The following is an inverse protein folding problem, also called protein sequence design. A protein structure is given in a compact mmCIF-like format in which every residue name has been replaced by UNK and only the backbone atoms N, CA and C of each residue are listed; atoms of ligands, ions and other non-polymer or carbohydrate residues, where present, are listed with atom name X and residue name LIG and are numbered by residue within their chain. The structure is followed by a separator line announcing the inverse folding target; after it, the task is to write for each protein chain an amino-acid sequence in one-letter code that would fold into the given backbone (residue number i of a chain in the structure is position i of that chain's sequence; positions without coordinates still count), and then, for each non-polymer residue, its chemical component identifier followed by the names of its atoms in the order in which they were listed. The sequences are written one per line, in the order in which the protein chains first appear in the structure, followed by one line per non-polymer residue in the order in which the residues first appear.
data_IF_621740165341
#
_entry.id   IF_621740165341
#
_cell.length_a   1.000
_cell.length_b   1.000
_cell.length_c   1.000
_cell.angle_alpha   90.00
_cell.angle_beta   90.00
_cell.angle_gamma   90.00
#
_symmetry.space_group_name_H-M   'P 1'
#
loop_
_entity.id
_entity.type
_entity.pdbx_description
1 polymer ?
#
# COMPACT_ATOMS: atom_id res chain seq x y z
N UNK A 1 -82.50 -71.06 -10.65
CA UNK A 1 -82.73 -70.05 -11.66
C UNK A 1 -82.91 -68.75 -11.14
N UNK A 2 -81.40 -67.74 -11.63
CA UNK A 2 -80.38 -67.97 -12.49
C UNK A 2 -79.37 -66.44 -12.69
N UNK A 3 -77.96 -66.58 -13.14
CA UNK A 3 -77.22 -65.06 -13.05
C UNK A 3 -76.52 -64.59 -12.64
N UNK A 4 -75.43 -65.74 -12.20
CA UNK A 4 -74.02 -64.64 -11.92
C UNK A 4 -74.16 -62.94 -12.29
N UNK A 5 -72.85 -62.82 -11.43
CA UNK A 5 -72.17 -61.35 -11.89
C UNK A 5 -70.60 -61.31 -11.57
N UNK A 6 -69.86 -62.07 -12.76
CA UNK A 6 -67.98 -61.76 -12.47
C UNK A 6 -67.88 -60.58 -11.32
N UNK A 7 -66.87 -60.91 -10.35
CA UNK A 7 -65.54 -59.72 -10.11
C UNK A 7 -64.68 -59.32 -11.14
N UNK A 8 -64.77 -57.89 -11.22
CA UNK A 8 -63.70 -56.90 -12.41
C UNK A 8 -62.58 -56.87 -11.24
N UNK A 9 -61.93 -57.72 -11.14
CA UNK A 9 -60.57 -57.61 -10.91
C UNK A 9 -59.94 -57.03 -11.94
N UNK A 10 -59.78 -55.54 -11.83
CA UNK A 10 -58.74 -55.00 -12.85
C UNK A 10 -57.14 -55.39 -12.32
N UNK A 11 -56.48 -55.87 -13.39
CA UNK A 11 -55.52 -56.73 -13.54
C UNK A 11 -54.52 -54.83 -13.48
N UNK A 12 -53.68 -54.39 -12.09
CA UNK A 12 -53.08 -53.24 -12.29
C UNK A 12 -51.76 -53.90 -12.99
N UNK A 13 -51.34 -53.21 -13.67
CA UNK A 13 -50.28 -53.46 -14.46
C UNK A 13 -48.96 -53.13 -13.20
N UNK A 14 -48.09 -54.38 -13.51
CA UNK A 14 -47.20 -54.96 -12.70
C UNK A 14 -45.93 -53.16 -13.41
N UNK A 15 -45.47 -52.55 -12.96
CA UNK A 15 -44.64 -51.53 -13.60
C UNK A 15 -43.01 -52.05 -13.58
N UNK A 16 -42.58 -52.68 -14.37
CA UNK A 16 -41.38 -53.35 -14.57
C UNK A 16 -40.67 -52.22 -13.65
N UNK A 17 -39.60 -52.63 -12.66
CA UNK A 17 -38.60 -52.17 -12.11
C UNK A 17 -38.25 -51.14 -13.16
N UNK A 18 -37.99 -49.79 -12.66
CA UNK A 18 -37.00 -48.44 -13.16
C UNK A 18 -35.88 -48.80 -12.83
N UNK A 19 -34.74 -49.34 -13.75
CA UNK A 19 -33.78 -49.27 -13.54
C UNK A 19 -33.17 -47.96 -13.00
N UNK A 20 -32.91 -48.21 -11.19
CA UNK A 20 -32.23 -46.64 -10.62
C UNK A 20 -31.31 -46.94 -11.34
N UNK A 21 -31.04 -45.48 -12.27
CA UNK A 21 -29.97 -44.94 -13.10
C UNK A 21 -28.64 -44.92 -12.26
N UNK A 22 -28.01 -45.93 -11.77
CA UNK A 22 -26.35 -45.73 -10.74
C UNK A 22 -25.43 -44.93 -11.69
N UNK A 23 -25.39 -43.67 -11.16
CA UNK A 23 -24.48 -43.13 -12.22
C UNK A 23 -23.38 -43.54 -11.50
N UNK A 24 -22.25 -44.67 -11.95
CA UNK A 24 -21.23 -44.70 -11.28
C UNK A 24 -20.21 -44.01 -12.14
N UNK A 25 -19.21 -42.82 -11.51
CA UNK A 25 -18.66 -41.59 -11.71
C UNK A 25 -17.29 -42.79 -11.62
N UNK A 26 -16.52 -43.40 -12.25
CA UNK A 26 -15.30 -43.56 -12.09
C UNK A 26 -14.47 -42.65 -11.69
N UNK A 27 -13.76 -42.76 -10.97
CA UNK A 27 -12.04 -41.71 -10.22
C UNK A 27 -11.99 -41.31 -11.48
N UNK A 28 -11.60 -39.90 -11.57
CA UNK A 28 -10.74 -38.73 -12.08
C UNK A 28 -9.81 -38.68 -11.44
N UNK A 29 -8.40 -39.09 -12.20
CA UNK A 29 -7.21 -38.75 -12.10
C UNK A 29 -7.01 -37.00 -11.85
N UNK A 30 -6.56 -37.11 -10.32
CA UNK A 30 -6.21 -35.31 -9.92
C UNK A 30 -5.80 -34.74 -11.03
N UNK A 31 -6.36 -33.74 -12.13
CA UNK A 31 -5.13 -32.61 -12.70
C UNK A 31 -5.47 -31.41 -11.13
N UNK A 32 -3.68 -31.63 -11.04
CA UNK A 32 -3.11 -30.27 -10.21
C UNK A 32 -3.81 -28.74 -11.25
N UNK A 33 -4.36 -27.90 -10.49
CA UNK A 33 -4.14 -26.83 -10.93
C UNK A 33 -2.79 -26.25 -10.88
N UNK A 34 -2.49 -25.42 -11.83
CA UNK A 34 -1.28 -24.31 -12.02
C UNK A 34 -1.30 -23.28 -11.47
N UNK A 35 -1.01 -22.60 -10.36
CA UNK A 35 -1.06 -21.31 -9.80
C UNK A 35 -1.41 -20.28 -10.61
N UNK A 36 -2.63 -19.87 -10.49
CA UNK A 36 -3.30 -18.98 -11.71
C UNK A 36 -2.95 -17.81 -11.27
N UNK A 37 -2.68 -17.17 -10.40
CA UNK A 37 -1.76 -15.68 -9.18
C UNK A 37 -0.26 -16.07 -9.65
N UNK A 38 0.43 -15.77 -10.55
CA UNK A 38 1.80 -15.46 -10.12
C UNK A 38 2.06 -14.26 -9.39
N UNK A 39 1.82 -14.00 -8.14
CA UNK A 39 2.29 -13.05 -7.07
C UNK A 39 2.96 -13.31 -6.36
N UNK A 40 4.46 -12.32 -7.02
CA UNK A 40 5.67 -12.36 -6.11
C UNK A 40 7.08 -12.50 -6.53
N UNK A 41 6.85 -11.71 -7.64
CA UNK A 41 8.38 -11.14 -8.31
C UNK A 41 8.71 -9.62 -8.50
N UNK A 42 7.57 -8.85 -7.42
CA UNK A 42 8.48 -7.64 -7.45
C UNK A 42 9.79 -7.14 -6.92
N UNK A 43 10.24 -6.64 -7.85
CA UNK A 43 12.28 -6.06 -7.47
C UNK A 43 12.04 -5.03 -6.35
N UNK A 44 12.65 -5.03 -5.18
CA UNK A 44 12.55 -4.14 -4.05
C UNK A 44 13.14 -2.91 -4.59
N UNK A 45 12.34 -1.61 -3.91
CA UNK A 45 12.52 -0.06 -4.80
C UNK A 45 13.19 0.40 -3.98
N UNK A 46 14.01 -0.08 -3.05
CA UNK A 46 15.00 0.79 -2.16
C UNK A 46 15.01 1.78 -1.51
N UNK A 47 13.88 2.36 -0.91
CA UNK A 47 12.93 3.01 -0.47
C UNK A 47 13.55 3.37 0.95
N UNK A 48 14.17 4.22 1.72
CA UNK A 48 14.20 4.67 2.92
C UNK A 48 15.25 5.67 3.19
N UNK A 49 16.08 5.88 4.34
CA UNK A 49 16.85 6.89 4.56
C UNK A 49 18.34 7.02 4.09
N UNK A 50 18.61 8.17 3.20
CA UNK A 50 19.96 8.24 2.58
C UNK A 50 20.92 8.76 3.39
N UNK A 51 20.64 9.63 3.70
CA UNK A 51 21.48 10.46 4.63
C UNK A 51 21.32 10.67 5.96
N UNK A 52 21.73 9.87 6.63
CA UNK A 52 21.84 10.12 8.46
C UNK A 52 21.81 11.37 8.79
N UNK A 53 21.42 11.62 10.53
CA UNK A 53 21.43 12.93 11.28
C UNK A 53 23.06 13.52 11.39
N UNK A 54 23.65 14.66 11.42
CA UNK A 54 24.23 15.52 11.30
C UNK A 54 25.20 14.80 10.41
N UNK A 55 24.71 14.51 9.31
CA UNK A 55 25.92 14.51 8.03
C UNK A 55 25.85 16.02 7.14
N UNK A 56 26.55 16.69 6.10
CA UNK A 56 26.85 17.35 5.67
C UNK A 56 25.64 17.17 3.92
N UNK A 57 25.32 18.00 3.61
CA UNK A 57 24.88 17.60 2.24
C UNK A 57 24.97 19.14 1.66
N UNK A 58 24.73 18.84 0.11
CA UNK A 58 24.79 19.73 -0.58
C UNK A 58 23.16 19.96 -1.23
N UNK A 59 22.57 21.09 -1.79
CA UNK A 59 21.48 21.81 -2.37
C UNK A 59 20.98 20.37 -3.34
N UNK A 60 20.06 20.67 -3.50
CA UNK A 60 19.37 18.86 -3.78
C UNK A 60 19.43 17.71 -3.36
N UNK A 61 20.52 17.14 -2.70
CA UNK A 61 20.18 16.19 -2.10
C UNK A 61 19.38 15.20 -1.62
N UNK A 62 18.96 14.10 -2.14
CA UNK A 62 18.28 13.27 -1.40
C UNK A 62 18.57 12.73 -0.20
N UNK A 63 17.59 12.97 0.88
CA UNK A 63 17.59 12.69 2.25
C UNK A 63 16.78 11.53 2.48
N UNK A 64 15.56 10.95 1.93
CA UNK A 64 14.57 10.08 2.32
C UNK A 64 13.76 9.65 0.78
N UNK A 65 14.03 8.93 0.75
CA UNK A 65 12.65 8.45 -0.01
C UNK A 65 11.65 7.57 0.76
N UNK A 66 10.58 8.14 0.59
CA UNK A 66 9.06 7.12 0.95
C UNK A 66 8.15 6.31 0.03
N UNK A 67 7.50 5.99 0.29
CA UNK A 67 5.95 5.58 0.43
C UNK A 67 4.72 6.41 0.27
N UNK A 68 4.70 6.05 2.25
CA UNK A 68 3.88 6.63 2.77
C UNK A 68 4.70 7.75 3.33
N UNK A 69 4.20 8.69 4.22
CA UNK A 69 4.57 10.20 5.22
C UNK A 69 5.01 9.22 6.27
N UNK A 70 6.28 9.00 6.34
CA UNK A 70 6.91 8.87 7.77
C UNK A 70 7.83 9.50 8.52
N UNK A 71 8.10 10.16 7.66
CA UNK A 71 9.63 11.83 7.80
C UNK A 71 8.87 12.62 7.16
N UNK A 72 8.98 14.25 7.79
CA UNK A 72 8.31 14.92 7.59
C UNK A 72 9.39 16.07 7.15
N UNK A 73 9.02 17.05 6.21
CA UNK A 73 10.20 18.32 5.41
C UNK A 73 9.87 19.45 7.13
N UNK A 74 11.26 19.61 7.43
CA UNK A 74 11.40 20.62 7.93
C UNK A 74 11.83 21.78 7.72
N UNK A 75 12.54 22.45 8.24
CA UNK A 75 13.65 23.56 7.83
C UNK A 75 14.24 23.03 6.19
N UNK A 76 14.39 24.20 5.56
CA UNK A 76 15.35 23.90 4.18
C UNK A 76 15.38 22.32 3.59
N UNK A 77 14.18 21.67 3.61
CA UNK A 77 14.03 20.42 3.11
C UNK A 77 12.25 20.48 2.27
N UNK A 78 12.82 20.09 1.08
CA UNK A 78 11.66 19.90 0.23
C UNK A 78 11.14 18.89 0.15
N UNK A 79 10.21 18.70 -0.42
CA UNK A 79 9.11 17.46 -0.45
C UNK A 79 8.60 17.54 -1.63
N UNK A 80 9.01 16.27 -2.48
CA UNK A 80 8.49 15.78 -3.94
C UNK A 80 7.11 15.35 -4.12
N UNK A 81 6.80 15.19 -5.08
CA UNK A 81 5.38 14.16 -5.27
C UNK A 81 5.40 13.29 -5.41
N UNK A 82 6.51 12.58 -5.36
CA UNK A 82 6.48 10.50 -4.60
C UNK A 82 6.74 10.54 -3.11
N UNK A 83 6.80 11.86 -2.54
CA UNK A 83 6.94 11.90 -0.99
C UNK A 83 8.06 11.86 -0.90
N UNK A 84 9.18 11.76 -1.76
CA UNK A 84 11.04 11.69 -1.86
C UNK A 84 12.01 13.47 -0.85
N UNK A 85 11.92 13.52 0.15
CA UNK A 85 12.59 14.46 0.97
C UNK A 85 13.66 14.85 0.14
N UNK A 86 14.20 16.26 -0.15
CA UNK A 86 15.76 16.58 -0.38
C UNK A 86 15.79 17.79 -0.08
N UNK A 87 17.38 18.11 0.29
CA UNK A 87 18.05 19.22 0.73
C UNK A 87 17.66 20.78 -0.08
N UNK A 88 16.94 21.47 0.26
CA UNK A 88 17.23 22.78 -0.60
C UNK A 88 18.44 23.81 -0.27
N UNK A 89 18.93 23.67 0.66
CA UNK A 89 20.32 24.57 1.07
C UNK A 89 21.54 23.38 1.08
N UNK A 90 22.67 24.20 1.06
CA UNK A 90 23.86 23.46 1.85
C UNK A 90 24.13 23.55 3.25
N UNK A 91 24.43 22.00 3.95
CA UNK A 91 23.70 22.36 5.08
C UNK A 91 24.23 20.79 5.92
N UNK A 92 24.06 21.11 7.06
CA UNK A 92 23.90 19.72 8.13
C UNK A 92 22.59 19.66 8.84
N UNK A 93 22.43 18.02 8.29
CA UNK A 93 20.92 17.34 8.76
C UNK A 93 20.60 17.16 10.03
N UNK A 94 19.54 17.47 10.19
CA UNK A 94 19.24 17.57 11.94
C UNK A 94 17.60 16.99 11.95
N UNK A 95 17.40 15.96 12.46
CA UNK A 95 16.28 14.94 12.57
C UNK A 95 15.95 15.23 13.99
N UNK A 96 14.78 16.02 13.97
CA UNK A 96 13.78 16.05 15.36
C UNK A 96 12.40 15.36 15.47
N UNK A 97 11.96 15.74 16.63
CA UNK A 97 10.71 14.62 16.43
C UNK A 97 10.00 15.76 17.10
N UNK A 98 9.03 16.17 16.77
CA UNK A 98 7.96 17.35 16.52
C UNK A 98 6.82 17.64 16.31
N UNK A 99 5.62 18.06 16.76
CA UNK A 99 3.93 18.04 16.29
C UNK A 99 4.27 18.54 15.08
N UNK A 100 3.14 17.50 14.32
CA UNK A 100 3.14 17.56 13.07
C UNK A 100 1.54 18.15 12.69
N UNK A 101 1.26 19.19 12.14
CA UNK A 101 -0.50 19.71 11.85
C UNK A 101 -0.18 19.61 10.25
N UNK A 102 -0.99 18.62 10.11
CA UNK A 102 -1.03 18.20 8.90
C UNK A 102 -2.55 19.08 7.59
N UNK A 103 -2.36 19.81 6.80
CA UNK A 103 -3.62 19.91 6.26
C UNK A 103 -4.74 18.99 5.96
N UNK A 104 -5.41 18.57 6.71
CA UNK A 104 -6.75 17.57 6.62
C UNK A 104 -7.31 17.48 5.30
N UNK A 105 -7.55 18.77 4.58
CA UNK A 105 -7.91 18.94 3.17
C UNK A 105 -6.97 18.17 2.29
N UNK A 106 -5.84 17.65 2.72
CA UNK A 106 -5.68 17.37 1.49
C UNK A 106 -5.54 16.14 1.28
N UNK A 107 -5.44 15.22 0.08
CA UNK A 107 -5.88 13.70 -0.16
C UNK A 107 -5.00 13.03 0.34
N UNK A 108 -3.38 13.36 0.33
CA UNK A 108 -2.23 12.41 0.54
C UNK A 108 -2.27 12.63 2.23
N UNK A 109 -2.47 13.33 3.13
CA UNK A 109 -2.85 13.49 4.32
C UNK A 109 -4.09 12.43 4.62
N UNK A 110 -4.87 12.78 4.34
CA UNK A 110 -5.89 11.43 4.10
C UNK A 110 -5.91 10.23 4.31
N UNK A 111 -5.06 10.10 2.84
CA UNK A 111 -4.58 8.60 2.98
C UNK A 111 -3.81 8.04 3.58
N UNK A 112 -2.70 8.89 4.26
CA UNK A 112 -1.63 8.57 5.52
C UNK A 112 -2.35 8.45 6.90
N UNK A 113 -3.29 9.64 6.97
CA UNK A 113 -3.32 9.41 8.40
C UNK A 113 -5.25 9.76 8.47
N UNK A 114 -6.08 9.60 7.73
CA UNK A 114 -7.29 9.19 8.24
C UNK A 114 -7.92 8.79 9.49
N UNK A 115 -6.93 7.45 9.90
CA UNK A 115 -7.86 7.24 11.16
C UNK A 115 -7.02 7.25 12.55
N UNK A 116 -6.13 8.84 12.41
CA UNK A 116 -5.69 9.49 13.34
C UNK A 116 -5.78 11.14 13.49
N UNK A 117 -7.33 11.18 12.66
CA UNK A 117 -7.82 12.18 12.96
C UNK A 117 -8.04 12.83 14.22
N UNK A 118 -7.82 14.48 14.79
CA UNK A 118 -8.29 14.79 16.18
C UNK A 118 -7.02 14.37 17.09
N UNK A 119 -5.96 13.47 16.51
CA UNK A 119 -4.98 13.24 17.52
C UNK A 119 -3.36 14.10 17.34
N UNK A 120 -3.47 14.77 18.45
CA UNK A 120 -1.96 15.06 18.40
C UNK A 120 -0.63 14.24 18.24
N UNK A 121 -0.25 14.52 16.37
CA UNK A 121 0.71 13.60 16.03
C UNK A 121 2.25 13.83 15.57
N UNK A 122 3.03 13.26 16.79
CA UNK A 122 4.78 13.47 16.60
C UNK A 122 4.63 12.90 15.74
N UNK A 123 5.81 13.21 14.12
CA UNK A 123 6.53 12.73 13.65
C UNK A 123 7.94 13.19 13.88
N UNK A 124 8.46 12.88 13.05
CA UNK A 124 10.15 13.07 12.76
C UNK A 124 10.46 13.87 11.42
N UNK A 125 10.89 15.26 11.90
CA UNK A 125 11.13 16.53 10.63
C UNK A 125 12.63 15.95 10.36
N UNK A 126 13.18 16.65 9.22
CA UNK A 126 14.27 16.51 8.38
C UNK A 126 14.27 18.55 8.67
N UNK A 127 15.49 18.23 9.36
CA UNK A 127 16.09 19.85 8.76
C UNK A 127 17.30 20.33 8.47
N UNK A 128 17.64 21.00 7.43
CA UNK A 128 19.03 21.63 7.67
C UNK A 128 19.53 22.64 7.93
N UNK A 129 20.14 22.39 8.32
CA UNK A 129 21.16 23.81 9.24
C UNK A 129 22.05 23.90 7.77
N UNK A 130 21.95 25.67 7.30
CA UNK A 130 22.71 26.35 6.47
C UNK A 130 23.90 26.21 7.08
N UNK A 131 25.33 26.06 6.51
CA UNK A 131 26.49 26.91 6.97
C UNK A 131 26.03 28.49 7.22
N UNK A 132 26.98 29.47 7.91
CA UNK A 132 27.17 30.25 8.31
C UNK A 132 27.97 31.76 6.61
N UNK A 133 26.41 32.35 6.07
CA UNK A 133 27.53 32.96 4.96
C UNK A 133 28.52 33.79 5.52
N UNK A 134 29.52 33.83 4.64
CA UNK A 134 30.88 34.47 5.01
C UNK A 134 30.35 35.78 4.99
N UNK A 135 30.73 36.52 5.89
CA UNK A 135 30.61 38.00 6.37
C UNK A 135 31.49 39.07 5.67
N UNK A 136 32.48 38.54 4.64
CA UNK A 136 33.37 38.78 4.51
C UNK A 136 32.74 40.07 2.98
N UNK A 137 32.59 40.97 3.21
CA UNK A 137 32.60 42.02 1.81
C UNK A 137 34.00 42.79 0.89
N UNK A 138 34.09 42.27 0.01
CA UNK A 138 35.18 42.71 -1.05
C UNK A 138 34.74 43.91 -1.78
N UNK A 139 35.36 45.49 -1.07
CA UNK A 139 35.25 46.10 -2.56
C UNK A 139 35.85 46.12 -3.88
N UNK A 140 34.81 45.67 -4.86
CA UNK A 140 35.24 45.54 -6.66
C UNK A 140 35.88 46.89 -7.30
N UNK A 141 34.81 47.61 -7.20
CA UNK A 141 35.22 49.23 -7.81
C UNK A 141 34.82 50.38 -6.84
N UNK A 142 35.35 51.03 -7.10
CA UNK A 142 35.33 52.39 -6.26
C UNK A 142 34.72 53.67 -7.61
N UNK A 143 33.19 54.26 -7.66
CA UNK A 143 33.19 55.14 -8.67
C UNK A 143 33.71 56.64 -8.81
#
# INVERSE_FOLDING_TARGET
MSFTIMQKLSLQRLIPDQPLLTIIRNAKKKTGGSTRNRIGHTRPKHRGWKVQDSHYVSEGTILATQRTTRFHPGLNVGFGRNGTLFAMEHGKVYVTCEIADPNWDHTWIQNNYASRQGQTLYKKYFNVIPEEQHQRFRLIDEI
#
